data_IF_450498722443
#
_entry.id   IF_450498722443
#
_cell.length_a   1.000
_cell.length_b   1.000
_cell.length_c   1.000
_cell.angle_alpha   90.00
_cell.angle_beta   90.00
_cell.angle_gamma   90.00
#
_symmetry.space_group_name_H-M   'P 1'
#
loop_
_entity.id
_entity.type
_entity.pdbx_description
1 polymer ?
#
# COMPACT_ATOMS: atom_id res chain seq x y z
N UNK A 1 -10.80 12.36 -44.16
CA UNK A 1 -9.63 11.74 -44.05
C UNK A 1 -8.92 13.17 -44.03
N UNK A 2 -8.15 13.49 -43.11
CA UNK A 2 -7.10 11.94 -42.24
C UNK A 2 -7.64 12.11 -40.83
N UNK A 3 -7.08 10.56 -40.44
CA UNK A 3 -7.35 10.41 -38.95
C UNK A 3 -5.86 10.22 -38.10
N UNK A 4 -6.26 11.73 -37.54
CA UNK A 4 -4.92 11.83 -36.69
C UNK A 4 -4.43 10.59 -35.67
N UNK A 5 -3.14 10.14 -36.34
CA UNK A 5 -2.61 8.77 -36.06
C UNK A 5 -2.16 8.95 -34.11
N UNK A 6 -2.97 8.70 -32.75
CA UNK A 6 -2.60 8.61 -31.46
C UNK A 6 -1.53 7.78 -31.67
N UNK A 7 -0.34 7.59 -31.20
CA UNK A 7 0.85 7.08 -31.08
C UNK A 7 -0.08 6.09 -30.02
N UNK A 8 -0.02 4.92 -30.17
CA UNK A 8 -0.22 3.84 -29.66
C UNK A 8 0.92 3.30 -29.29
N UNK A 9 1.79 4.00 -28.04
CA UNK A 9 3.45 3.21 -27.02
C UNK A 9 3.13 2.99 -26.53
N UNK A 10 2.71 1.54 -25.75
CA UNK A 10 3.14 0.72 -24.88
C UNK A 10 3.03 1.81 -23.17
N UNK A 11 1.77 1.70 -23.31
CA UNK A 11 1.42 2.13 -21.39
C UNK A 11 1.87 0.79 -20.75
N UNK A 12 2.99 -0.27 -21.16
CA UNK A 12 3.25 -1.42 -20.04
C UNK A 12 4.92 -1.45 -19.18
N UNK A 13 5.40 0.05 -19.93
CA UNK A 13 6.68 0.01 -19.25
C UNK A 13 7.41 1.38 -18.02
N UNK A 14 5.78 1.87 -17.66
CA UNK A 14 6.16 3.06 -16.54
C UNK A 14 6.31 3.12 -15.30
N UNK A 15 5.81 1.82 -14.74
CA UNK A 15 6.30 1.10 -13.57
C UNK A 15 7.02 0.76 -12.95
N UNK A 16 8.44 0.37 -13.60
CA UNK A 16 9.56 0.13 -13.82
C UNK A 16 10.16 0.72 -12.70
N UNK A 17 10.96 1.70 -12.42
CA UNK A 17 12.02 2.25 -11.51
C UNK A 17 11.72 3.11 -10.87
N UNK A 18 11.14 3.44 -10.34
CA UNK A 18 11.01 4.10 -8.60
C UNK A 18 11.73 3.16 -7.39
N UNK A 19 11.04 1.94 -7.39
CA UNK A 19 11.48 1.14 -6.01
C UNK A 19 13.12 -0.27 -7.02
N UNK A 20 13.12 0.20 -8.48
CA UNK A 20 14.60 -0.94 -8.89
C UNK A 20 15.65 -0.38 -8.48
N UNK A 21 15.44 0.92 -8.44
CA UNK A 21 16.78 1.73 -7.83
C UNK A 21 16.79 1.72 -6.23
N UNK A 22 16.00 1.27 -5.62
CA UNK A 22 16.61 0.80 -3.72
C UNK A 22 17.46 -0.41 -3.80
N UNK A 23 17.76 -1.16 -4.75
CA UNK A 23 18.92 -2.23 -4.53
C UNK A 23 20.19 -2.06 -4.90
N UNK A 24 20.26 -0.38 -4.82
CA UNK A 24 22.05 -0.07 -5.25
C UNK A 24 22.68 0.26 -4.03
N UNK A 25 23.93 0.61 -4.04
CA UNK A 25 25.02 0.11 -2.96
C UNK A 25 25.05 2.15 -2.06
N UNK A 26 24.33 2.84 -2.60
CA UNK A 26 23.78 4.42 -2.06
C UNK A 26 22.76 4.15 -0.93
N UNK A 27 22.12 3.51 -0.86
CA UNK A 27 20.90 3.44 0.01
C UNK A 27 21.62 3.29 1.95
N UNK A 28 22.27 2.59 1.85
CA UNK A 28 23.06 2.82 3.13
C UNK A 28 23.21 4.34 3.75
N UNK A 29 23.76 5.37 2.94
CA UNK A 29 24.55 6.31 3.45
C UNK A 29 23.06 7.23 3.08
N UNK A 30 21.60 6.89 2.50
CA UNK A 30 20.45 7.76 2.30
C UNK A 30 19.77 7.61 3.68
N UNK A 31 20.03 6.18 4.04
CA UNK A 31 19.24 5.30 5.32
C UNK A 31 20.03 6.40 6.59
N UNK A 32 20.99 6.28 6.52
CA UNK A 32 22.31 6.95 7.36
C UNK A 32 21.56 8.43 8.06
N UNK A 33 21.31 9.23 6.70
CA UNK A 33 21.25 10.44 6.39
C UNK A 33 19.78 10.78 7.17
N UNK A 34 19.12 9.94 6.72
CA UNK A 34 17.40 9.82 7.06
C UNK A 34 17.07 9.54 8.79
N UNK A 35 17.91 8.82 8.80
CA UNK A 35 18.34 8.38 10.73
C UNK A 35 18.65 9.27 11.18
N UNK A 36 19.65 10.24 10.74
CA UNK A 36 20.06 11.18 11.72
C UNK A 36 18.77 12.67 11.53
N UNK A 37 18.09 12.61 10.84
CA UNK A 37 17.21 13.79 10.15
C UNK A 37 16.26 13.44 11.02
N UNK A 38 15.93 12.16 11.29
CA UNK A 38 14.61 11.82 11.66
C UNK A 38 14.95 11.72 13.73
N UNK A 39 16.22 11.68 14.11
CA UNK A 39 17.07 11.88 15.17
C UNK A 39 17.09 13.50 15.56
N UNK A 40 16.95 14.39 14.68
CA UNK A 40 16.87 15.64 15.21
C UNK A 40 15.30 16.21 15.32
N UNK A 41 14.82 15.86 14.24
CA UNK A 41 12.96 15.72 14.61
C UNK A 41 12.55 15.67 15.69
N UNK A 42 13.15 14.50 16.04
CA UNK A 42 12.63 13.35 17.53
C UNK A 42 13.12 14.71 18.68
N UNK A 43 14.32 14.92 18.71
CA UNK A 43 14.81 16.12 19.48
C UNK A 43 14.05 17.24 19.70
N UNK A 44 14.24 17.98 18.52
CA UNK A 44 13.48 19.16 18.52
C UNK A 44 11.78 19.00 18.71
N UNK A 45 11.12 18.20 18.66
CA UNK A 45 9.78 17.67 18.93
C UNK A 45 9.92 17.47 20.61
N UNK A 46 10.13 16.73 21.15
CA UNK A 46 10.74 16.60 23.20
C UNK A 46 11.15 18.03 23.52
N UNK A 47 12.15 18.74 22.93
CA UNK A 47 11.86 20.47 23.04
C UNK A 47 11.17 21.23 23.35
N UNK A 48 9.91 21.41 22.10
CA UNK A 48 9.27 21.81 21.89
C UNK A 48 8.14 21.62 22.93
N UNK A 49 7.71 20.15 23.38
CA UNK A 49 6.79 19.73 24.22
C UNK A 49 7.03 19.50 25.67
N UNK A 50 8.66 19.89 25.90
CA UNK A 50 9.36 20.28 27.16
C UNK A 50 9.11 22.00 27.77
N UNK A 51 8.84 22.49 26.55
CA UNK A 51 8.64 23.99 26.84
C UNK A 51 7.28 24.80 26.64
N UNK A 52 6.62 24.03 25.93
CA UNK A 52 5.45 24.34 25.84
C UNK A 52 3.66 23.63 26.63
N UNK A 53 4.20 23.15 27.13
CA UNK A 53 2.35 22.05 27.87
C UNK A 53 2.45 21.60 29.56
N UNK A 54 1.60 21.75 30.15
CA UNK A 54 0.93 21.05 31.40
C UNK A 54 1.15 20.11 31.93
N UNK A 55 1.89 19.45 32.71
CA UNK A 55 2.76 18.33 33.42
C UNK A 55 1.92 16.76 32.73
N UNK A 56 0.76 16.52 32.79
CA UNK A 56 0.18 15.81 32.80
C UNK A 56 0.14 15.38 31.00
N UNK A 57 -0.01 15.99 29.55
CA UNK A 57 0.08 16.18 28.58
C UNK A 57 1.15 15.73 27.94
N UNK A 58 2.32 16.61 28.35
CA UNK A 58 3.77 16.39 28.33
C UNK A 58 4.17 14.89 28.65
N UNK A 59 3.91 14.51 29.39
CA UNK A 59 4.33 13.04 29.61
C UNK A 59 3.51 12.11 28.61
N UNK A 60 2.45 11.99 28.03
CA UNK A 60 1.98 10.99 27.32
C UNK A 60 2.36 11.26 25.51
N UNK A 61 2.49 12.68 25.32
CA UNK A 61 3.34 13.10 23.98
C UNK A 61 4.71 12.84 23.72
N UNK A 62 5.35 12.83 24.85
CA UNK A 62 7.03 12.18 25.18
C UNK A 62 6.80 10.72 24.76
N UNK A 63 6.24 9.56 25.51
CA UNK A 63 5.81 9.08 25.71
C UNK A 63 5.28 8.43 23.78
N UNK A 64 4.67 8.71 23.67
CA UNK A 64 4.04 8.39 22.15
C UNK A 64 5.45 8.65 21.04
N UNK A 65 5.87 9.50 21.10
CA UNK A 65 6.67 10.16 20.01
C UNK A 65 8.23 9.26 20.41
N UNK A 66 8.48 8.94 21.74
CA UNK A 66 9.78 7.96 21.83
C UNK A 66 9.36 6.08 21.25
N UNK A 67 8.01 5.93 21.06
CA UNK A 67 7.55 5.20 20.25
C UNK A 67 7.28 5.01 19.20
N UNK A 68 6.97 5.77 18.81
CA UNK A 68 7.21 6.18 16.77
C UNK A 68 8.83 5.98 17.03
N UNK A 69 9.57 6.38 17.35
CA UNK A 69 10.86 6.74 17.11
C UNK A 69 11.49 5.08 17.46
N UNK A 70 10.81 4.45 18.24
CA UNK A 70 11.39 3.08 18.35
C UNK A 70 10.65 1.96 17.52
N UNK A 71 9.80 2.28 16.69
CA UNK A 71 9.05 1.45 15.63
C UNK A 71 10.09 2.09 14.62
N UNK A 72 10.20 3.26 13.93
CA UNK A 72 10.86 3.66 12.98
C UNK A 72 12.65 2.80 13.11
N UNK A 73 13.47 2.88 14.26
CA UNK A 73 14.50 2.24 14.48
C UNK A 73 14.49 0.74 13.99
N UNK A 74 13.72 0.21 14.08
CA UNK A 74 13.41 -1.38 14.16
C UNK A 74 13.08 -1.85 13.27
N UNK A 75 12.21 -0.73 12.14
CA UNK A 75 11.99 -0.79 10.68
C UNK A 75 13.51 -0.38 9.89
N UNK A 76 14.73 0.41 10.16
CA UNK A 76 15.43 0.71 9.97
C UNK A 76 16.58 -0.61 10.03
N UNK A 77 16.65 -1.11 11.05
CA UNK A 77 17.31 -1.78 11.77
C UNK A 77 17.31 -3.56 10.38
N UNK A 78 15.83 -3.44 10.71
CA UNK A 78 15.71 -4.70 9.90
C UNK A 78 15.78 -4.53 7.97
N UNK A 79 15.98 -3.56 7.92
CA UNK A 79 16.63 -3.04 6.64
C UNK A 79 17.54 -3.02 5.85
N UNK A 80 18.51 -2.97 7.02
CA UNK A 80 19.62 -2.93 6.66
C UNK A 80 20.64 -4.31 6.69
N UNK A 81 19.45 -5.36 7.73
CA UNK A 81 19.84 -6.52 7.81
C UNK A 81 19.51 -7.24 6.77
N UNK A 82 17.96 -7.01 6.18
CA UNK A 82 17.87 -7.37 4.82
C UNK A 82 18.91 -7.43 3.67
N UNK A 83 18.69 -6.06 3.66
CA UNK A 83 20.07 -5.74 2.54
C UNK A 83 21.56 -6.00 2.76
N UNK A 84 21.96 -5.94 3.95
CA UNK A 84 23.18 -6.82 4.29
C UNK A 84 23.60 -8.32 3.98
N UNK A 85 22.58 -8.99 4.24
CA UNK A 85 22.42 -9.95 3.95
C UNK A 85 22.37 -10.83 2.53
N UNK A 86 21.31 -9.47 1.90
CA UNK A 86 21.55 -9.97 0.43
C UNK A 86 22.92 -9.33 -0.11
N UNK A 87 23.27 -8.49 0.03
CA UNK A 87 25.60 -8.03 0.21
C UNK A 87 26.30 -9.43 0.31
N UNK A 88 25.77 -10.17 1.11
CA UNK A 88 26.81 -11.44 2.14
C UNK A 88 26.68 -12.68 0.88
N UNK A 89 25.42 -12.69 -0.12
CA UNK A 89 25.09 -13.52 -1.14
C UNK A 89 25.50 -13.36 -2.00
N UNK A 90 26.28 -12.03 -2.78
CA UNK A 90 26.50 -11.64 -3.61
C UNK A 90 28.01 -11.18 -3.86
N UNK A 91 28.64 -11.53 -2.88
CA UNK A 91 30.11 -10.71 -2.48
C UNK A 91 31.04 -11.64 -4.26
N UNK A 92 31.80 -10.69 -4.63
CA UNK A 92 32.88 -10.79 -6.08
C UNK A 92 34.35 -11.61 -5.11
N UNK A 93 33.86 -12.98 -4.67
CA UNK A 93 35.06 -13.88 -4.91
C UNK A 93 35.01 -15.33 -4.63
N UNK A 94 34.53 -15.80 -5.97
CA UNK A 94 34.42 -17.76 -6.24
C UNK A 94 34.77 -17.26 -7.56
N UNK A 95 36.11 -17.26 -8.13
CA UNK A 95 36.89 -17.54 -9.50
C UNK A 95 36.91 -19.19 -8.96
N UNK A 96 36.68 -20.01 -9.33
CA UNK A 96 37.73 -21.66 -10.30
C UNK A 96 35.81 -22.35 -10.67
N UNK A 97 36.06 -22.81 -11.75
CA UNK A 97 35.92 -23.62 -12.65
C UNK A 97 35.47 -24.63 -12.16
N UNK A 98 34.00 -25.42 -12.37
CA UNK A 98 33.77 -26.68 -13.05
C UNK A 98 32.66 -26.38 -13.55
N UNK A 99 32.87 -26.74 -15.01
CA UNK A 99 31.84 -27.18 -16.08
C UNK A 99 31.25 -28.05 -15.93
N UNK A 100 29.96 -28.75 -15.23
CA UNK A 100 29.17 -30.01 -16.11
C UNK A 100 27.67 -29.46 -15.71
N UNK A 101 26.70 -30.46 -16.87
CA UNK A 101 25.69 -29.79 -17.16
C UNK A 101 24.41 -30.61 -16.60
N UNK A 102 23.46 -29.87 -16.31
CA UNK A 102 22.16 -30.62 -16.08
C UNK A 102 21.66 -30.00 -17.31
N UNK A 103 21.72 -31.38 -18.64
CA UNK A 103 20.76 -31.10 -19.66
C UNK A 103 19.46 -31.21 -19.41
N UNK A 104 18.54 -29.97 -19.76
CA UNK A 104 17.53 -30.05 -20.34
C UNK A 104 17.94 -30.03 -21.63
N UNK A 105 16.56 -30.98 -22.31
CA UNK A 105 16.61 -31.14 -23.91
C UNK A 105 15.29 -30.46 -24.28
N UNK A 106 15.81 -29.12 -24.49
CA UNK A 106 14.78 -28.72 -25.88
C UNK A 106 16.19 -27.86 -27.00
N UNK A 107 15.99 -28.64 -28.26
CA UNK A 107 15.96 -28.66 -29.52
C UNK A 107 15.72 -27.00 -30.22
N UNK A 108 16.47 -26.47 -30.61
CA UNK A 108 16.50 -26.57 -32.33
C UNK A 108 17.26 -26.71 -33.72
N UNK A 109 17.13 -27.10 -34.67
CA UNK A 109 17.19 -26.51 -35.90
C UNK A 109 17.07 -27.83 -36.79
N UNK A 110 16.06 -27.73 -37.65
CA UNK A 110 15.99 -28.13 -39.36
C UNK A 110 16.49 -29.05 -39.47
N UNK A 111 15.98 -29.94 -40.47
CA UNK A 111 15.76 -30.41 -41.87
C UNK A 111 14.46 -31.34 -42.24
N UNK A 112 13.31 -30.83 -42.91
CA UNK A 112 12.55 -31.03 -44.08
C UNK A 112 11.39 -32.04 -43.70
N UNK A 113 10.45 -32.09 -43.53
CA UNK A 113 9.53 -31.17 -44.67
C UNK A 113 8.02 -31.28 -44.54
N UNK A 114 7.42 -30.15 -44.83
CA UNK A 114 5.75 -30.08 -45.43
C UNK A 114 5.06 -30.89 -44.79
N UNK A 115 3.64 -30.55 -44.49
CA UNK A 115 2.80 -29.59 -44.79
C UNK A 115 1.54 -29.72 -43.52
N UNK A 116 1.17 -28.02 -43.38
CA UNK A 116 -0.23 -28.09 -42.74
C UNK A 116 -1.15 -28.96 -43.31
N UNK A 117 -2.29 -28.96 -42.05
CA UNK A 117 -3.15 -27.99 -41.41
C UNK A 117 -4.15 -28.56 -39.99
N UNK A 118 -3.85 -28.00 -39.37
CA UNK A 118 -5.26 -26.67 -38.66
C UNK A 118 -6.65 -27.49 -38.96
N UNK A 119 -6.89 -27.43 -37.59
CA UNK A 119 -8.72 -27.36 -37.56
C UNK A 119 -8.85 -28.28 -36.18
N UNK A 120 -9.30 -28.41 -35.15
CA UNK A 120 -10.57 -27.36 -34.69
C UNK A 120 -11.69 -27.09 -34.79
N UNK A 121 -12.47 -28.24 -34.07
CA UNK A 121 -14.07 -27.31 -33.56
C UNK A 121 -15.15 -28.43 -33.20
N UNK A 122 -15.37 -27.89 -31.67
CA UNK A 122 -16.86 -28.04 -31.49
C UNK A 122 -17.97 -29.12 -31.53
N UNK A 123 -18.69 -29.91 -30.99
CA UNK A 123 -20.41 -30.18 -30.36
C UNK A 123 -21.10 -30.00 -32.10
N UNK A 124 -21.44 -31.24 -32.41
CA UNK A 124 -23.15 -31.07 -32.17
C UNK A 124 -23.37 -32.67 -32.58
N UNK A 125 -24.89 -33.29 -32.41
CA UNK A 125 -25.83 -33.88 -32.73
C UNK A 125 -26.03 -34.04 -34.41
N UNK A 126 -26.40 -34.96 -34.64
CA UNK A 126 -27.58 -34.62 -36.00
C UNK A 126 -27.99 -35.99 -36.78
N UNK A 127 -29.12 -36.91 -36.00
CA UNK A 127 -29.46 -38.21 -37.11
C UNK A 127 -29.44 -37.68 -38.66
N UNK A 128 -29.14 -38.80 -39.41
CA UNK A 128 -30.22 -39.28 -40.66
C UNK A 128 -29.59 -40.42 -41.41
N UNK A 129 -30.79 -41.01 -41.91
CA UNK A 129 -30.48 -42.54 -42.60
C UNK A 129 -29.92 -42.32 -44.26
N UNK A 130 -28.70 -43.37 -44.65
CA UNK A 130 -29.59 -43.46 -46.12
C UNK A 130 -28.74 -45.01 -46.59
N UNK A 131 -28.94 -45.73 -46.79
CA UNK A 131 -28.58 -47.40 -47.17
C UNK A 131 -28.10 -47.08 -49.10
N UNK A 132 -26.42 -47.60 -49.57
CA UNK A 132 -27.05 -48.03 -50.46
C UNK A 132 -26.03 -49.19 -50.86
N UNK A 133 -26.84 -50.48 -51.62
CA UNK A 133 -26.05 -51.64 -51.56
C UNK A 133 -25.03 -51.56 -52.99
N UNK A 134 -24.37 -52.72 -53.16
CA UNK A 134 -24.25 -53.49 -54.40
C UNK A 134 -22.82 -54.94 -53.49
N UNK A 135 -23.52 -56.16 -54.25
CA UNK A 135 -22.74 -57.43 -53.97
C UNK A 135 -21.38 -57.94 -54.84
N UNK A 136 -20.52 -58.57 -53.84
CA UNK A 136 -20.04 -59.45 -55.15
C UNK A 136 -19.73 -60.55 -54.27
N UNK A 137 -19.97 -61.78 -55.16
CA UNK A 137 -19.68 -62.78 -54.39
C UNK A 137 -18.38 -62.96 -55.01
N UNK A 138 -17.75 -64.11 -54.32
CA UNK A 138 -16.64 -65.36 -54.91
C UNK A 138 -16.16 -66.38 -53.70
N UNK A 139 -16.99 -67.33 -53.89
CA UNK A 139 -16.62 -68.61 -53.24
C UNK A 139 -15.01 -69.09 -52.95
N UNK A 140 -14.59 -70.13 -51.98
CA UNK A 140 -13.43 -71.15 -52.23
C UNK A 140 -13.23 -72.10 -50.78
N UNK A 141 -13.96 -72.93 -52.10
CA UNK A 141 -13.97 -74.58 -51.25
C UNK A 141 -13.13 -75.38 -50.33
N UNK A 142 -13.63 -75.92 -49.24
CA UNK A 142 -12.71 -77.05 -48.83
C UNK A 142 -11.68 -77.10 -48.00
N UNK A 143 -12.24 -76.94 -46.73
CA UNK A 143 -11.51 -78.47 -45.87
C UNK A 143 -12.11 -78.23 -44.48
N UNK A 144 -13.11 -78.90 -44.52
CA UNK A 144 -13.74 -79.36 -43.74
C UNK A 144 -12.67 -80.51 -43.68
N UNK A 145 -12.53 -81.51 -42.40
CA UNK A 145 -12.16 -82.75 -41.91
C UNK A 145 -10.77 -82.27 -41.78
N UNK A 146 -10.17 -81.36 -40.99
CA UNK A 146 -8.97 -81.50 -39.76
C UNK A 146 -9.50 -81.01 -38.08
N UNK A 147 -10.27 -81.01 -37.94
CA UNK A 147 -11.09 -80.51 -36.75
C UNK A 147 -10.50 -81.15 -35.66
N UNK A 148 -9.94 -82.62 -36.16
CA UNK A 148 -10.44 -83.26 -35.27
C UNK A 148 -8.80 -84.16 -34.68
N UNK A 149 -7.81 -83.92 -35.40
CA UNK A 149 -6.85 -84.46 -35.55
C UNK A 149 -5.40 -83.93 -35.39
N UNK A 150 -5.20 -82.46 -34.71
CA UNK A 150 -3.69 -81.78 -34.52
C UNK A 150 -3.84 -80.71 -33.36
N UNK A 151 -4.88 -81.29 -32.21
CA UNK A 151 -4.87 -80.27 -31.36
C UNK A 151 -5.13 -80.75 -29.57
N UNK A 152 -3.80 -81.42 -29.68
CA UNK A 152 -3.55 -81.80 -28.34
C UNK A 152 -1.81 -81.57 -27.89
N UNK A 153 -0.82 -81.00 -28.84
CA UNK A 153 0.53 -80.13 -29.18
C UNK A 153 0.39 -78.74 -28.47
N UNK A 154 -0.11 -78.00 -29.60
CA UNK A 154 -0.30 -76.72 -29.54
C UNK A 154 -0.91 -75.89 -28.66
N UNK A 155 -1.93 -76.44 -28.23
CA UNK A 155 -2.73 -75.94 -27.08
C UNK A 155 -1.88 -75.58 -25.65
N UNK A 156 -0.99 -76.01 -25.34
CA UNK A 156 0.07 -75.30 -24.13
C UNK A 156 0.88 -73.94 -24.86
N UNK A 157 1.13 -73.63 -25.87
CA UNK A 157 1.79 -72.61 -26.76
C UNK A 157 0.78 -71.77 -26.41
N UNK A 158 -0.47 -71.52 -27.01
CA UNK A 158 -1.34 -71.21 -27.22
C UNK A 158 -2.11 -70.68 -25.64
N UNK A 159 -2.58 -70.99 -24.60
CA UNK A 159 -2.28 -71.02 -23.06
C UNK A 159 -1.52 -69.87 -22.75
N UNK A 160 0.08 -70.57 -22.94
CA UNK A 160 1.29 -69.70 -22.51
C UNK A 160 1.16 -68.02 -22.95
N UNK A 161 0.87 -68.11 -24.01
CA UNK A 161 0.91 -66.51 -24.77
C UNK A 161 -0.30 -65.72 -24.47
N UNK A 162 -1.81 -66.77 -24.10
CA UNK A 162 -2.76 -65.76 -23.32
C UNK A 162 -2.71 -65.54 -21.75
N UNK A 163 -1.73 -66.39 -21.22
CA UNK A 163 -1.92 -66.05 -19.59
C UNK A 163 -0.39 -65.06 -19.60
N UNK A 164 0.44 -64.50 -20.67
CA UNK A 164 1.47 -63.48 -20.83
C UNK A 164 0.36 -62.49 -20.79
N UNK A 165 -0.11 -62.50 -22.01
CA UNK A 165 -0.79 -61.51 -22.31
C UNK A 165 -2.16 -60.30 -20.76
N UNK A 166 -2.16 -61.56 -19.92
CA UNK A 166 -3.16 -61.42 -18.61
C UNK A 166 -2.38 -60.90 -17.31
N UNK A 167 -0.49 -61.26 -17.54
CA UNK A 167 -0.15 -61.33 -16.61
C UNK A 167 0.55 -59.42 -17.21
N UNK A 168 0.40 -59.18 -18.33
CA UNK A 168 1.07 -57.63 -19.26
C UNK A 168 -0.46 -56.80 -18.64
N UNK A 169 -1.22 -57.25 -18.90
CA UNK A 169 -2.66 -56.43 -18.04
C UNK A 169 -2.84 -55.95 -16.58
N UNK A 170 -2.75 -57.17 -15.99
CA UNK A 170 -2.54 -57.05 -14.87
C UNK A 170 -1.48 -56.14 -13.93
N UNK A 171 -0.10 -56.02 -14.53
CA UNK A 171 0.88 -55.27 -14.21
C UNK A 171 0.36 -53.67 -14.84
N UNK A 172 -0.47 -53.42 -16.13
CA UNK A 172 -0.97 -52.25 -15.96
C UNK A 172 -2.34 -51.99 -15.45
N UNK A 173 -3.12 -52.96 -14.95
CA UNK A 173 -3.95 -52.59 -13.55
C UNK A 173 -3.07 -52.29 -12.62
N UNK A 174 -2.44 -52.68 -12.22
CA UNK A 174 -1.80 -52.02 -10.86
C UNK A 174 -0.57 -51.23 -11.18
N UNK A 175 -0.16 -50.55 -11.86
CA UNK A 175 0.54 -49.49 -11.90
C UNK A 175 -0.58 -48.24 -12.02
N UNK A 176 -2.03 -48.55 -12.37
CA UNK A 176 -3.22 -47.56 -13.05
C UNK A 176 -3.66 -47.14 -11.48
N UNK A 177 -3.73 -48.53 -10.73
CA UNK A 177 -3.82 -48.49 -9.35
C UNK A 177 -3.35 -47.61 -8.49
N UNK A 178 -1.84 -47.89 -8.49
CA UNK A 178 -0.62 -46.76 -8.15
C UNK A 178 -0.87 -45.45 -8.70
N UNK A 179 -0.66 -45.03 -9.37
CA UNK A 179 -1.07 -44.03 -10.36
C UNK A 179 -2.85 -42.89 -9.45
N UNK A 180 -3.52 -43.76 -9.41
CA UNK A 180 -4.65 -43.32 -8.58
C UNK A 180 -4.47 -42.86 -7.20
N UNK A 181 -3.60 -44.20 -6.63
CA UNK A 181 -3.29 -44.15 -4.91
C UNK A 181 -2.47 -42.57 -4.59
N UNK A 182 -1.49 -42.34 -5.98
CA UNK A 182 -0.86 -41.18 -5.79
C UNK A 182 -1.18 -39.83 -6.36
N UNK A 183 -2.51 -39.71 -7.18
CA UNK A 183 -3.34 -38.42 -7.38
C UNK A 183 -4.23 -38.46 -6.34
N UNK A 184 -4.78 -39.10 -5.68
CA UNK A 184 -5.65 -39.05 -4.71
C UNK A 184 -4.94 -38.24 -3.21
N UNK A 185 -3.88 -38.87 -3.08
CA UNK A 185 -2.35 -38.25 -1.95
C UNK A 185 -2.30 -36.95 -2.43
N UNK A 186 -1.47 -36.55 -3.35
CA UNK A 186 -1.73 -35.20 -4.32
C UNK A 186 -2.90 -34.33 -4.14
N UNK A 187 -4.24 -34.71 -4.65
CA UNK A 187 -5.06 -34.35 -4.30
C UNK A 187 -5.48 -33.15 -2.91
N UNK A 188 -5.49 -34.90 -1.64
CA UNK A 188 -5.89 -34.20 -0.50
C UNK A 188 -5.03 -33.44 -0.08
N UNK A 189 -3.34 -33.52 -0.29
CA UNK A 189 -2.54 -32.13 0.07
C UNK A 189 -2.96 -31.22 -0.22
N UNK A 190 -2.92 -30.67 -1.62
CA UNK A 190 -3.91 -29.35 -2.07
C UNK A 190 -5.01 -29.04 -1.71
N UNK A 191 -5.90 -30.26 -1.47
CA UNK A 191 -7.08 -29.72 -0.33
C UNK A 191 -6.96 -29.18 0.75
N UNK A 192 -5.90 -29.83 1.74
CA UNK A 192 -5.39 -29.39 3.19
C UNK A 192 -4.83 -27.85 2.52
N UNK A 193 -3.97 -27.75 1.94
CA UNK A 193 -3.08 -26.47 1.53
C UNK A 193 -4.36 -25.33 1.34
N UNK A 194 -5.29 -25.74 0.31
CA UNK A 194 -6.41 -24.44 0.38
C UNK A 194 -7.47 -23.89 1.49
N UNK A 195 -7.50 -25.47 2.31
CA UNK A 195 -7.98 -25.14 3.35
C UNK A 195 -7.29 -23.97 4.38
N UNK A 196 -6.21 -24.21 4.86
CA UNK A 196 -5.22 -23.39 5.11
C UNK A 196 -4.87 -21.94 4.66
N UNK A 197 -4.78 -22.08 3.37
CA UNK A 197 -4.73 -20.52 2.81
C UNK A 197 -6.12 -19.60 2.80
N UNK A 198 -7.34 -20.50 2.78
CA UNK A 198 -8.88 -19.76 3.18
C UNK A 198 -8.69 -19.17 4.51
N UNK A 199 -8.19 -20.07 5.29
CA UNK A 199 -8.34 -19.69 7.04
C UNK A 199 -7.32 -18.32 6.91
N UNK A 200 -6.19 -18.66 6.78
CA UNK A 200 -5.47 -16.97 6.75
C UNK A 200 -6.39 -16.05 5.76
N UNK A 201 -6.59 -16.23 4.42
CA UNK A 201 -7.19 -14.98 3.66
C UNK A 201 -8.78 -14.61 4.96
N UNK A 202 -9.34 -15.21 5.40
CA UNK A 202 -10.42 -14.75 5.88
C UNK A 202 -9.85 -13.76 7.49
N UNK A 203 -8.55 -14.32 7.76
CA UNK A 203 -8.32 -13.71 9.25
C UNK A 203 -7.56 -12.22 8.54
N UNK A 204 -6.78 -12.48 7.60
CA UNK A 204 -6.67 -10.84 6.79
C UNK A 204 -7.61 -9.57 6.50
N UNK A 205 -8.75 -10.67 5.54
CA UNK A 205 -9.95 -10.19 5.68
C UNK A 205 -10.63 -9.26 7.05
N UNK A 206 -10.71 -10.32 8.30
CA UNK A 206 -11.23 -9.59 9.45
C UNK A 206 -10.15 -8.41 10.09
N UNK A 207 -8.88 -8.33 9.62
CA UNK A 207 -7.95 -7.25 9.85
C UNK A 207 -8.25 -6.50 9.09
N UNK A 208 -8.41 -6.20 7.94
CA UNK A 208 -8.65 -5.33 7.31
C UNK A 208 -10.38 -4.64 7.36
N UNK A 209 -10.96 -4.72 7.87
CA UNK A 209 -12.24 -4.33 8.27
C UNK A 209 -12.18 -3.49 9.28
N UNK A 210 -11.50 -4.12 10.14
CA UNK A 210 -10.90 -3.46 11.65
C UNK A 210 -10.01 -2.08 11.25
N UNK A 211 -9.33 -2.25 10.06
CA UNK A 211 -8.31 -1.14 9.96
C UNK A 211 -8.90 -0.52 9.38
N UNK A 212 -10.34 -0.78 8.27
CA UNK A 212 -11.02 0.40 7.19
C UNK A 212 -12.11 1.51 8.49
N UNK A 213 -12.35 1.05 9.94
CA UNK A 213 -13.16 1.16 10.66
C UNK A 213 -12.42 2.24 11.75
N UNK A 214 -11.03 1.79 11.75
CA UNK A 214 -10.57 2.90 12.63
C UNK A 214 -10.32 3.73 11.72
N UNK A 215 -9.90 4.01 10.36
CA UNK A 215 -9.96 5.14 9.59
C UNK A 215 -10.79 5.54 9.42
N UNK A 216 -12.66 5.17 9.78
CA UNK A 216 -13.18 6.15 9.16
C UNK A 216 -13.58 6.43 10.75
N UNK A 217 -13.00 6.32 11.64
CA UNK A 217 -13.66 6.74 13.17
C UNK A 217 -12.22 8.49 13.42
N UNK A 218 -11.48 7.75 12.83
CA UNK A 218 -10.41 8.76 12.78
C UNK A 218 -10.79 9.82 11.92
N UNK A 219 -10.97 9.91 10.67
CA UNK A 219 -11.68 11.08 10.01
C UNK A 219 -12.78 12.04 10.33
N UNK A 220 -13.37 10.97 10.90
CA UNK A 220 -14.42 11.95 11.47
C UNK A 220 -14.01 12.49 12.68
N UNK A 221 -12.99 12.00 13.90
CA UNK A 221 -12.47 13.03 14.63
C UNK A 221 -11.96 13.82 14.25
N UNK A 222 -11.15 14.01 13.01
CA UNK A 222 -9.94 14.68 12.40
C UNK A 222 -10.84 16.18 12.27
N UNK A 223 -12.35 15.50 11.47
CA UNK A 223 -13.45 16.77 10.74
C UNK A 223 -13.63 17.27 11.76
N UNK A 224 -13.74 16.95 12.82
CA UNK A 224 -14.78 17.53 14.21
C UNK A 224 -13.54 18.21 14.54
N UNK A 225 -12.29 18.09 15.13
CA UNK A 225 -11.40 18.97 15.24
C UNK A 225 -10.97 20.27 14.80
N UNK A 226 -10.93 19.75 13.20
CA UNK A 226 -11.01 20.77 12.34
C UNK A 226 -11.82 22.07 12.10
N UNK A 227 -12.92 21.58 12.24
CA UNK A 227 -14.04 22.19 12.72
C UNK A 227 -14.15 23.15 14.20
N UNK A 228 -13.28 22.49 14.69
CA UNK A 228 -13.69 23.28 16.23
C UNK A 228 -12.11 24.16 15.90
N UNK A 229 -11.19 24.18 15.47
CA UNK A 229 -10.45 25.16 15.39
C UNK A 229 -10.67 26.14 14.56
N UNK A 230 -11.18 26.08 13.10
CA UNK A 230 -11.75 27.06 12.66
C UNK A 230 -13.13 28.02 13.04
N UNK A 231 -13.80 27.06 14.33
CA UNK A 231 -14.73 27.87 15.11
C UNK A 231 -13.64 28.99 16.00
N UNK A 232 -12.69 28.28 16.86
CA UNK A 232 -11.78 29.37 17.76
C UNK A 232 -11.00 30.25 16.87
N UNK A 233 -10.90 30.22 15.75
CA UNK A 233 -10.38 31.07 14.76
C UNK A 233 -10.58 32.55 14.84
N UNK A 234 -12.20 32.20 14.39
CA UNK A 234 -13.32 33.50 13.75
C UNK A 234 -13.43 33.92 15.41
N UNK A 235 -13.58 33.30 16.28
CA UNK A 235 -13.44 33.61 17.62
C UNK A 235 -12.56 34.80 18.04
N UNK A 236 -11.15 34.24 17.59
CA UNK A 236 -10.09 34.94 18.26
C UNK A 236 -9.64 36.00 16.81
N UNK A 237 -10.17 35.91 15.68
CA UNK A 237 -10.60 37.23 14.65
C UNK A 237 -11.41 38.01 15.50
N UNK A 238 -12.77 37.99 15.50
CA UNK A 238 -13.51 38.69 16.11
C UNK A 238 -13.50 39.40 17.59
N UNK A 239 -12.59 38.66 18.39
CA UNK A 239 -12.09 39.55 19.71
C UNK A 239 -11.19 40.27 18.84
N UNK A 240 -10.05 39.85 18.53
CA UNK A 240 -9.01 40.91 17.99
C UNK A 240 -9.95 42.13 17.54
N UNK A 241 -10.52 42.22 16.57
CA UNK A 241 -11.13 43.65 16.10
C UNK A 241 -12.30 44.04 17.15
N UNK A 242 -12.49 43.82 18.39
CA UNK A 242 -13.04 43.76 19.25
C UNK A 242 -12.15 45.03 20.11
N UNK A 243 -11.44 44.53 20.44
CA UNK A 243 -10.10 44.68 20.96
C UNK A 243 -9.19 46.06 20.57
N UNK A 244 -9.35 46.22 19.49
CA UNK A 244 -8.84 46.96 18.29
C UNK A 244 -9.43 48.00 18.09
N UNK A 245 -11.50 48.32 18.31
CA UNK A 245 -12.42 49.01 18.12
C UNK A 245 -12.24 49.69 19.86
N UNK A 246 -12.50 49.03 20.98
CA UNK A 246 -11.89 49.81 21.98
C UNK A 246 -10.57 50.34 22.17
N UNK A 247 -9.76 50.04 21.76
CA UNK A 247 -8.60 50.54 21.79
C UNK A 247 -8.89 51.95 21.21
N UNK A 248 -8.79 52.35 19.93
CA UNK A 248 -9.35 53.17 19.52
C UNK A 248 -10.15 54.24 20.16
N UNK A 249 -11.15 54.08 20.88
CA UNK A 249 -12.45 54.30 21.78
C UNK A 249 -11.47 55.36 23.06
N UNK A 250 -10.45 54.43 23.42
CA UNK A 250 -9.85 55.00 24.68
C UNK A 250 -8.89 55.57 24.25
N UNK A 251 -8.35 56.08 22.81
CA UNK A 251 -7.67 57.08 22.97
C UNK A 251 -8.54 57.96 22.43
N UNK A 252 -9.83 58.21 22.00
CA UNK A 252 -10.42 59.31 21.79
C UNK A 252 -10.83 59.96 22.77
N UNK A 253 -11.16 59.02 24.11
CA UNK A 253 -11.62 59.67 25.49
C UNK A 253 -10.37 59.96 25.97
N UNK A 254 -8.97 59.48 25.92
CA UNK A 254 -7.99 60.16 26.46
C UNK A 254 -7.68 61.76 25.74
N UNK A 255 -8.19 61.96 24.58
CA UNK A 255 -7.77 63.54 23.88
C UNK A 255 -8.79 64.01 24.81
N UNK A 256 -9.94 63.74 24.57
CA UNK A 256 -11.22 64.15 25.65
C UNK A 256 -10.75 65.02 26.71
N UNK A 257 -10.33 63.73 27.43
CA UNK A 257 -9.56 64.02 28.73
C UNK A 257 -8.30 65.49 28.59
N UNK A 258 -7.12 65.10 27.67
CA UNK A 258 -6.59 66.36 27.65
C UNK A 258 -7.17 67.23 27.25
N UNK A 259 -7.92 67.58 26.94
CA UNK A 259 -8.77 69.17 26.19
C UNK A 259 -9.40 69.50 27.27
N UNK A 260 -10.02 69.02 28.33
CA UNK A 260 -11.09 69.39 29.45
C UNK A 260 -9.86 69.59 30.47
N UNK A 261 -8.46 68.92 30.51
CA UNK A 261 -6.88 69.42 31.08
C UNK A 261 -6.64 70.66 30.98
N UNK A 262 -6.52 70.84 29.40
CA UNK A 262 -6.08 72.09 28.95
C UNK A 262 -6.68 73.48 29.49
N UNK A 263 -7.99 73.36 29.24
CA UNK A 263 -9.64 74.23 29.72
C UNK A 263 -9.54 74.21 30.71
N UNK A 264 -9.37 73.94 32.00
CA UNK A 264 -9.27 73.75 33.32
C UNK A 264 -7.64 74.42 33.64
N UNK A 265 -6.70 74.02 32.94
CA UNK A 265 -5.70 75.04 32.92
C UNK A 265 -5.90 76.59 33.08
N UNK A 266 -6.11 76.74 31.71
CA UNK A 266 -6.55 77.64 31.34
C UNK A 266 -7.65 78.73 31.76
N UNK A 267 -8.69 78.10 32.41
CA UNK A 267 -9.21 79.11 33.31
C UNK A 267 -9.05 78.88 34.97
N UNK A 268 -8.21 78.36 35.10
CA UNK A 268 -7.26 78.45 36.40
C UNK A 268 -6.34 79.49 36.58
N UNK A 269 -5.61 79.90 34.95
CA UNK A 269 -4.76 80.85 34.99
C UNK A 269 -5.65 82.46 35.09
N UNK A 270 -6.69 82.42 34.40
CA UNK A 270 -7.50 83.24 34.37
C UNK A 270 -8.05 84.01 35.93
N UNK A 271 -8.61 82.75 36.56
CA UNK A 271 -9.21 82.35 37.69
C UNK A 271 -7.94 83.76 38.84
N UNK A 272 -6.74 83.21 38.89
CA UNK A 272 -5.51 83.51 39.26
C UNK A 272 -5.34 84.78 38.90
N UNK A 273 -5.31 84.98 37.45
CA UNK A 273 -5.15 86.65 37.37
C UNK A 273 -6.31 87.83 37.43
N UNK A 274 -7.81 87.14 37.66
CA UNK A 274 -8.54 88.55 38.00
C UNK A 274 -8.91 88.50 39.66
N UNK A 275 -8.09 87.27 40.47
CA UNK A 275 -7.83 87.67 41.94
C UNK A 275 -6.53 88.27 42.19
N UNK A 276 -5.40 88.62 41.24
CA UNK A 276 -4.59 89.59 41.42
C UNK A 276 -4.77 91.24 41.37
N UNK A 277 -5.82 91.03 40.33
CA UNK A 277 -6.65 92.74 39.84
C UNK A 277 -7.43 92.86 41.09
N UNK A 278 -8.18 92.18 41.87
CA UNK A 278 -8.99 92.16 42.49
C UNK A 278 -8.46 92.36 43.50
N UNK A 279 -7.32 92.26 44.06
CA UNK A 279 -6.01 92.90 45.45
C UNK A 279 -5.94 94.13 44.94
N UNK A 280 -5.28 93.90 43.86
CA UNK A 280 -4.30 95.73 43.47
C UNK A 280 -6.03 96.44 43.28
N UNK A 281 -6.72 96.40 42.92
CA UNK A 281 -7.85 97.39 42.78
C UNK A 281 -8.80 97.28 44.40
N UNK A 282 -8.65 96.30 45.48
CA UNK A 282 -8.85 96.73 47.10
C UNK A 282 -7.75 97.81 47.68
N UNK A 283 -6.75 97.08 47.11
CA UNK A 283 -5.53 97.99 47.78
C UNK A 283 -5.70 99.21 47.79
N UNK A 284 -5.83 99.84 45.87
CA UNK A 284 -5.87 101.30 45.63
C UNK A 284 -6.99 102.01 46.31
N UNK A 285 -8.23 100.88 46.29
CA UNK A 285 -9.25 101.52 47.08
C UNK A 285 -8.89 102.04 48.32
N UNK A 286 -8.42 100.84 49.07
CA UNK A 286 -7.78 101.15 50.71
C UNK A 286 -6.82 102.64 50.69
N UNK A 287 -6.18 102.75 49.82
CA UNK A 287 -5.41 104.05 49.90
C UNK A 287 -6.58 105.21 49.80
N UNK A 288 -7.18 105.36 48.68
CA UNK A 288 -8.05 106.32 48.53
C UNK A 288 -9.09 106.53 49.10
N UNK A 289 -9.46 105.89 50.13
CA UNK A 289 -10.19 106.35 51.60
C UNK A 289 -9.23 106.76 52.50
N UNK A 290 -8.21 106.53 52.56
CA UNK A 290 -7.21 107.13 53.42
C UNK A 290 -6.86 108.61 53.39
N UNK A 291 -7.03 109.01 52.12
CA UNK A 291 -6.49 110.27 51.37
C UNK A 291 -7.66 111.63 51.64
#
# INVERSE_FOLDING_TARGET
MEVDMMNKVDSKNLKSCWWDSHLNPENSEWLAENSKEMDLNVKQIMKLVEDNSENVTKSEVIVQVQELYRIYRNLVERYDHLTGELRKTQGPDSGLDQISPMVTPDKPVQQASSFSSVGGSSEKEGTESSSFSSDSDSESFISSVNVYLSSAMDTDKSKMRENRRYEELNEKLTRYEEELRDSNLKLLLAEEEIVKLNTKLKKSESLELELQKQIIELDACFSNSSSEVMRLMEELSTSKENIKASEEEIVMLNAQISRYENDLSNRGHEVEELKGALCDARDNFSIQKAS
#
